data_IF_361396686566
#
_entry.id   IF_361396686566
#
_cell.length_a   1.000
_cell.length_b   1.000
_cell.length_c   1.000
_cell.angle_alpha   90.00
_cell.angle_beta   90.00
_cell.angle_gamma   90.00
#
_symmetry.space_group_name_H-M   'P 1'
#
loop_
_entity.id
_entity.type
_entity.pdbx_description
1 polymer ?
#
# COMPACT_ATOMS: atom_id res chain seq x y z
N UNK A 1 5.03 3.15 -16.93
CA UNK A 1 4.73 1.90 -16.14
C UNK A 1 3.79 0.74 -16.75
N UNK A 2 3.63 -0.26 -16.27
CA UNK A 2 3.25 -1.22 -16.96
C UNK A 2 1.82 -2.07 -15.77
N UNK A 3 0.78 -1.46 -16.36
CA UNK A 3 -0.22 -2.42 -15.00
C UNK A 3 -0.82 -3.72 -15.50
N UNK A 4 -1.24 -4.18 -14.67
CA UNK A 4 -1.90 -5.89 -15.05
C UNK A 4 -2.87 -6.13 -14.04
N UNK A 5 -3.98 -6.73 -14.17
CA UNK A 5 -4.82 -7.69 -13.32
C UNK A 5 -5.63 -8.76 -14.02
N UNK A 6 -6.28 -9.65 -12.92
CA UNK A 6 -6.84 -10.93 -13.66
C UNK A 6 -7.85 -11.16 -12.86
N UNK A 7 -8.96 -11.61 -12.97
CA UNK A 7 -9.80 -12.28 -12.06
C UNK A 7 -10.33 -13.21 -12.65
N UNK A 8 -10.56 -14.17 -12.12
CA UNK A 8 -11.42 -15.28 -12.77
C UNK A 8 -11.83 -16.14 -11.64
N UNK A 9 -13.11 -17.57 -12.18
CA UNK A 9 -13.65 -18.30 -11.55
C UNK A 9 -13.60 -19.59 -11.74
N UNK A 10 -12.60 -19.82 -11.38
CA UNK A 10 -12.74 -21.52 -11.69
C UNK A 10 -13.70 -22.76 -11.91
N UNK A 11 -14.08 -22.15 -10.82
CA UNK A 11 -15.40 -22.89 -10.57
C UNK A 11 -16.83 -21.79 -9.33
N UNK A 12 -18.06 -22.34 -9.52
CA UNK A 12 -18.59 -21.70 -8.74
C UNK A 12 -18.65 -20.92 -7.55
N UNK A 13 -17.73 -21.97 -6.41
CA UNK A 13 -17.96 -20.94 -4.96
C UNK A 13 -16.19 -20.82 -5.06
N UNK A 14 -15.56 -20.59 -6.01
CA UNK A 14 -14.34 -19.54 -6.19
C UNK A 14 -13.89 -18.99 -6.95
N UNK A 15 -13.80 -17.82 -6.08
CA UNK A 15 -13.12 -16.19 -7.21
C UNK A 15 -11.83 -15.99 -6.72
N UNK A 16 -11.19 -15.64 -7.92
CA UNK A 16 -9.63 -15.46 -7.69
C UNK A 16 -9.18 -14.26 -8.43
N UNK A 17 -8.60 -13.28 -7.95
CA UNK A 17 -8.38 -11.84 -8.42
C UNK A 17 -6.76 -11.70 -8.08
N UNK A 18 -5.89 -11.19 -9.06
CA UNK A 18 -4.43 -10.67 -8.98
C UNK A 18 -4.31 -9.79 -9.23
N UNK A 19 -3.32 -8.74 -9.31
CA UNK A 19 -2.66 -7.54 -9.75
C UNK A 19 -1.43 -7.14 -9.29
N UNK A 20 -0.75 -6.81 -10.29
CA UNK A 20 0.82 -5.76 -10.37
C UNK A 20 0.74 -4.76 -11.08
N UNK A 21 1.80 -4.04 -10.29
CA UNK A 21 2.08 -2.62 -10.97
C UNK A 21 3.71 -2.68 -11.12
N UNK A 22 4.11 -2.41 -12.16
CA UNK A 22 5.82 -1.46 -12.17
C UNK A 22 5.50 -0.02 -12.39
N UNK A 23 5.34 0.30 -11.48
CA UNK A 23 6.00 2.37 -11.80
C UNK A 23 7.51 2.98 -12.20
N UNK A 24 7.74 3.52 -13.22
CA UNK A 24 8.74 4.44 -13.56
C UNK A 24 8.22 5.64 -13.20
N UNK A 25 8.41 6.39 -11.77
CA UNK A 25 8.54 7.85 -11.80
C UNK A 25 9.53 8.33 -11.24
N UNK A 26 10.37 9.43 -12.62
CA UNK A 26 11.14 10.01 -12.26
C UNK A 26 10.98 11.58 -12.27
N UNK A 27 11.79 12.29 -11.24
CA UNK A 27 11.93 13.88 -11.01
C UNK A 27 12.57 14.48 -12.54
N UNK A 28 12.13 14.62 -13.39
CA UNK A 28 12.81 15.21 -14.70
C UNK A 28 13.98 16.35 -14.44
N UNK A 29 13.49 17.42 -13.77
CA UNK A 29 14.29 18.56 -13.83
C UNK A 29 14.88 18.38 -12.17
N UNK A 30 15.79 19.45 -11.68
CA UNK A 30 16.29 19.54 -10.67
C UNK A 30 15.53 20.91 -9.90
N UNK A 31 15.51 20.48 -8.37
CA UNK A 31 14.52 21.63 -7.50
C UNK A 31 15.74 23.23 -7.60
N UNK A 32 14.96 24.27 -8.96
CA UNK A 32 15.79 25.26 -9.11
C UNK A 32 15.53 26.53 -8.26
N UNK A 33 15.89 27.33 -8.01
CA UNK A 33 15.60 28.78 -7.72
C UNK A 33 14.62 29.36 -8.87
N UNK A 34 13.39 30.21 -8.69
CA UNK A 34 12.98 30.42 -9.88
C UNK A 34 13.22 31.95 -10.83
N UNK A 35 14.47 32.35 -9.88
CA UNK A 35 14.36 34.21 -9.97
C UNK A 35 15.91 33.32 -10.41
N UNK A 36 16.60 33.01 -9.71
CA UNK A 36 17.78 33.09 -10.74
C UNK A 36 18.20 31.42 -11.58
N UNK A 37 17.27 30.77 -11.57
CA UNK A 37 17.98 29.67 -11.90
C UNK A 37 18.54 28.40 -11.31
N UNK A 38 19.55 28.88 -10.23
CA UNK A 38 20.30 27.90 -9.35
C UNK A 38 19.76 27.20 -9.08
N UNK A 39 20.55 25.84 -9.51
CA UNK A 39 20.23 24.45 -8.53
C UNK A 39 19.87 24.42 -6.84
N UNK A 40 19.18 24.02 -6.60
CA UNK A 40 18.90 24.05 -5.06
C UNK A 40 18.96 23.00 -4.31
N UNK A 41 18.53 21.87 -5.49
CA UNK A 41 18.39 20.59 -4.97
C UNK A 41 18.62 19.47 -6.16
N UNK A 42 19.43 18.67 -6.29
CA UNK A 42 19.78 18.04 -7.57
C UNK A 42 18.97 16.81 -7.82
N UNK A 43 17.74 17.10 -8.29
CA UNK A 43 16.54 16.13 -8.13
C UNK A 43 16.85 15.40 -9.69
N UNK A 44 17.06 15.70 -10.69
CA UNK A 44 16.69 15.36 -11.98
C UNK A 44 17.34 13.66 -12.01
N UNK A 45 16.60 13.26 -12.71
CA UNK A 45 16.52 11.56 -12.73
C UNK A 45 16.25 10.82 -11.23
N UNK A 46 15.81 11.37 -10.28
CA UNK A 46 15.88 11.00 -8.79
C UNK A 46 14.45 10.40 -9.01
N UNK A 47 14.08 9.11 -8.54
CA UNK A 47 12.55 8.64 -8.41
C UNK A 47 11.45 9.08 -7.35
N UNK A 48 10.49 9.29 -7.71
CA UNK A 48 9.59 9.82 -7.06
C UNK A 48 9.76 9.47 -5.40
N UNK A 49 9.43 10.17 -4.71
CA UNK A 49 9.17 9.77 -3.38
C UNK A 49 7.83 9.20 -2.84
N UNK A 50 7.52 8.51 -1.86
CA UNK A 50 6.78 7.35 -1.42
C UNK A 50 5.76 6.55 -2.41
N UNK A 51 6.34 7.01 -3.51
CA UNK A 51 5.60 6.27 -4.74
C UNK A 51 6.90 4.54 -5.29
N UNK A 52 6.10 3.37 -4.56
CA UNK A 52 6.65 2.12 -4.83
C UNK A 52 6.78 1.67 -6.26
N UNK A 53 8.06 1.21 -6.78
CA UNK A 53 8.30 0.51 -8.11
C UNK A 53 7.53 -0.63 -8.44
N UNK A 54 7.09 -1.30 -7.44
CA UNK A 54 6.37 -2.41 -7.49
C UNK A 54 5.37 -2.44 -6.46
N UNK A 55 4.05 -3.08 -7.43
CA UNK A 55 3.06 -2.54 -6.01
C UNK A 55 2.10 -3.68 -6.67
N UNK A 56 1.75 -5.04 -6.00
CA UNK A 56 1.24 -6.57 -6.23
C UNK A 56 0.57 -6.95 -4.97
N UNK A 57 -0.20 -7.76 -5.65
CA UNK A 57 -1.55 -8.13 -4.86
C UNK A 57 -2.70 -9.49 -5.12
N UNK A 58 -3.43 -9.84 -4.39
CA UNK A 58 -4.46 -10.75 -4.90
C UNK A 58 -5.34 -10.95 -4.09
N UNK A 59 -6.43 -11.77 -4.37
CA UNK A 59 -7.91 -12.54 -3.22
C UNK A 59 -8.11 -13.13 -3.33
N UNK A 60 -8.31 -14.95 -2.81
CA UNK A 60 -9.34 -15.61 -3.00
C UNK A 60 -10.20 -15.31 -2.33
N UNK A 61 -11.76 -15.75 -2.95
CA UNK A 61 -13.01 -15.87 -2.15
C UNK A 61 -13.36 -17.28 -2.04
N UNK A 62 -13.96 -17.69 -0.89
CA UNK A 62 -15.08 -18.77 -0.59
C UNK A 62 -16.12 -17.97 -0.82
N UNK A 63 -16.75 -19.19 -0.89
CA UNK A 63 -18.75 -19.07 -1.04
C UNK A 63 -18.93 -20.38 -1.00
N UNK A 64 -19.42 -20.69 0.09
CA UNK A 64 -19.78 -21.98 0.85
C UNK A 64 -20.85 -22.06 1.52
N UNK A 65 -22.02 -22.08 1.01
CA UNK A 65 -23.57 -22.00 2.10
C UNK A 65 -23.43 -22.71 3.26
N UNK A 66 -23.45 -22.09 4.16
CA UNK A 66 -24.17 -20.71 4.57
C UNK A 66 -22.51 -19.91 5.31
N UNK A 67 -21.01 -20.31 4.84
CA UNK A 67 -20.00 -19.69 5.19
C UNK A 67 -19.39 -18.95 4.01
N UNK A 68 -19.02 -17.78 4.08
CA UNK A 68 -18.35 -17.31 2.98
C UNK A 68 -16.98 -17.06 3.71
N UNK A 69 -15.74 -17.01 2.83
CA UNK A 69 -14.61 -16.48 3.47
C UNK A 69 -13.50 -16.21 2.53
N UNK A 70 -12.73 -14.65 2.62
CA UNK A 70 -11.67 -14.36 1.54
C UNK A 70 -10.64 -13.64 2.57
N UNK A 71 -9.32 -13.75 1.71
CA UNK A 71 -8.68 -13.38 2.19
C UNK A 71 -7.81 -12.70 0.72
N UNK A 72 -6.87 -11.51 1.48
CA UNK A 72 -6.36 -10.77 0.55
C UNK A 72 -4.67 -10.81 0.70
N UNK A 73 -3.99 -10.75 0.12
CA UNK A 73 -2.98 -10.21 0.61
C UNK A 73 -2.24 -8.83 -0.50
N UNK A 74 -1.25 -8.05 -0.02
CA UNK A 74 -0.88 -7.09 -1.14
C UNK A 74 0.14 -6.61 -0.89
N UNK A 75 1.26 -6.54 -1.76
CA UNK A 75 2.86 -5.72 -1.38
C UNK A 75 3.02 -4.27 -1.66
N UNK A 76 3.27 -3.92 -0.83
CA UNK A 76 3.91 -2.60 -1.80
C UNK A 76 5.27 -2.52 -1.47
N UNK A 77 6.16 -2.15 -2.68
CA UNK A 77 7.72 -2.42 -2.82
C UNK A 77 8.07 -1.13 -1.91
N UNK A 78 9.75 -1.08 -1.87
CA UNK A 78 10.53 0.10 -0.90
C UNK A 78 10.14 1.00 -1.74
N UNK A 79 9.75 2.39 -0.85
CA UNK A 79 9.77 3.48 -1.10
C UNK A 79 10.33 4.56 -0.92
N UNK A 80 11.38 5.57 -1.89
CA UNK A 80 12.14 6.78 -1.23
C UNK A 80 11.49 7.81 -0.12
N UNK A 81 12.17 8.02 0.55
CA UNK A 81 11.66 9.18 1.89
C UNK A 81 12.20 10.42 1.52
N UNK A 82 13.03 10.90 0.48
CA UNK A 82 13.81 11.83 0.04
C UNK A 82 14.31 11.96 -1.28
N UNK A 83 13.66 13.61 -1.76
CA UNK A 83 13.76 13.65 -2.85
C UNK A 83 15.14 13.35 -3.94
N UNK A 84 16.52 13.52 -2.95
CA UNK A 84 17.60 12.87 -4.07
C UNK A 84 17.77 11.56 -3.82
N UNK A 85 16.43 10.70 -3.26
CA UNK A 85 16.56 9.11 -2.56
C UNK A 85 18.31 8.54 -2.01
N UNK A 86 18.45 9.52 -0.84
CA UNK A 86 19.59 8.64 0.09
C UNK A 86 18.25 8.16 1.29
N UNK A 87 17.38 8.08 1.67
CA UNK A 87 16.61 7.46 2.41
C UNK A 87 15.26 6.53 1.66
N UNK A 88 15.06 5.67 2.39
CA UNK A 88 14.21 4.73 1.98
C UNK A 88 13.62 3.89 3.21
N UNK A 89 12.12 3.98 2.99
CA UNK A 89 11.59 2.49 3.74
C UNK A 89 11.52 1.89 3.27
N UNK A 90 11.26 0.27 4.29
CA UNK A 90 11.44 -0.78 3.63
C UNK A 90 9.48 -0.58 2.68
N UNK A 91 9.57 -1.99 1.79
CA UNK A 91 8.44 -2.54 1.57
C UNK A 91 7.79 -3.29 2.41
N UNK A 92 6.41 -3.31 2.45
CA UNK A 92 5.92 -4.21 3.83
C UNK A 92 4.61 -4.83 2.90
N UNK A 93 3.86 -5.73 2.94
CA UNK A 93 3.35 -6.96 2.78
C UNK A 93 1.98 -6.90 4.10
N UNK A 94 0.95 -6.51 3.75
CA UNK A 94 -0.47 -6.43 4.30
C UNK A 94 -1.06 -7.91 3.60
N UNK A 95 -1.97 -8.25 4.79
CA UNK A 95 -2.80 -9.80 4.14
C UNK A 95 -3.98 -8.95 5.38
N UNK A 96 -5.28 -9.70 4.87
CA UNK A 96 -6.33 -9.31 5.30
C UNK A 96 -7.13 -10.37 4.98
N UNK A 97 -8.14 -10.81 6.02
CA UNK A 97 -9.18 -11.60 6.02
C UNK A 97 -10.65 -11.01 6.44
N UNK A 98 -11.39 -12.21 5.69
CA UNK A 98 -12.87 -11.78 6.16
C UNK A 98 -13.78 -12.98 6.07
N UNK A 99 -14.98 -12.94 7.10
CA UNK A 99 -15.78 -14.54 7.52
C UNK A 99 -17.24 -13.69 7.16
N UNK A 100 -18.12 -14.33 6.79
CA UNK A 100 -19.51 -14.31 6.50
C UNK A 100 -20.11 -15.51 6.81
N UNK A 101 -21.16 -15.61 7.88
CA UNK A 101 -21.98 -16.67 7.91
C UNK A 101 -23.65 -16.27 7.88
N UNK A 102 -24.16 -16.44 7.41
CA UNK A 102 -25.69 -16.28 6.90
C UNK A 102 -26.68 -17.31 8.09
N UNK A 103 -27.55 -16.28 8.30
CA UNK A 103 -28.00 -17.54 9.46
C UNK A 103 -29.60 -18.08 9.04
N UNK A 104 -29.87 -18.35 7.61
CA UNK A 104 -30.78 -18.93 7.02
C UNK A 104 -31.21 -20.19 7.82
N UNK A 105 -30.05 -21.04 8.19
CA UNK A 105 -30.23 -22.06 8.51
C UNK A 105 -31.16 -21.85 10.57
N UNK A 106 -30.91 -20.77 10.65
CA UNK A 106 -31.92 -20.14 11.77
C UNK A 106 -32.98 -19.88 11.76
N UNK A 107 -33.55 -19.84 10.28
CA UNK A 107 -35.05 -19.28 9.91
C UNK A 107 -34.95 -17.89 9.43
N UNK A 108 -33.38 -16.92 9.39
CA UNK A 108 -33.44 -16.10 9.42
C UNK A 108 -32.68 -15.45 8.10
N UNK A 109 -33.10 -15.57 7.01
CA UNK A 109 -32.90 -16.03 5.37
C UNK A 109 -32.02 -14.61 5.05
N UNK A 110 -32.18 -13.82 5.48
CA UNK A 110 -31.28 -12.79 5.36
C UNK A 110 -30.54 -11.54 6.47
N UNK A 111 -30.09 -12.39 7.42
CA UNK A 111 -29.17 -11.79 8.82
C UNK A 111 -28.16 -13.10 8.13
N UNK A 112 -27.50 -12.12 8.85
CA UNK A 112 -25.92 -12.18 8.45
C UNK A 112 -24.69 -11.84 9.57
N UNK A 113 -23.96 -12.40 10.14
CA UNK A 113 -23.04 -12.18 10.89
C UNK A 113 -21.38 -12.31 10.30
N UNK A 114 -20.50 -11.32 10.37
CA UNK A 114 -19.61 -11.16 9.75
C UNK A 114 -18.12 -10.18 10.38
N UNK A 115 -17.36 -11.23 10.12
CA UNK A 115 -16.11 -10.34 10.72
C UNK A 115 -15.04 -10.14 9.91
N UNK A 116 -14.02 -8.95 10.11
CA UNK A 116 -12.75 -9.05 9.10
C UNK A 116 -11.84 -8.50 10.30
N UNK A 117 -10.46 -8.84 8.99
CA UNK A 117 -9.23 -8.73 10.45
C UNK A 117 -8.47 -7.70 9.04
N UNK A 118 -8.11 -6.77 9.77
CA UNK A 118 -6.92 -6.27 8.44
C UNK A 118 -6.09 -6.36 9.36
N UNK A 119 -4.97 -6.15 8.16
CA UNK A 119 -3.26 -6.63 8.84
C UNK A 119 -3.17 -7.73 9.77
N UNK A 120 -3.52 -9.04 9.53
CA UNK A 120 -3.71 -10.30 10.01
C UNK A 120 -2.45 -11.04 10.83
N UNK A 121 -1.39 -10.63 9.63
CA UNK A 121 0.04 -10.61 10.15
C UNK A 121 0.60 -10.12 11.28
N UNK A 122 -0.03 -9.08 11.35
CA UNK A 122 0.22 -8.24 12.62
C UNK A 122 1.71 -6.93 11.85
N UNK A 123 1.26 -6.84 11.01
CA UNK A 123 3.31 -6.06 10.24
C UNK A 123 2.94 -5.06 10.61
N UNK A 124 4.47 -4.72 11.11
CA UNK A 124 4.78 -2.99 11.53
C UNK A 124 5.33 -2.47 10.33
N UNK A 125 4.60 -1.53 9.27
CA UNK A 125 5.13 -0.53 8.00
C UNK A 125 4.48 0.97 8.52
N UNK A 126 5.55 1.58 7.87
CA UNK A 126 5.28 3.04 7.63
C UNK A 126 4.37 2.66 6.19
N UNK A 127 3.42 3.91 7.25
CA UNK A 127 2.04 3.73 6.09
C UNK A 127 2.27 5.47 5.42
N UNK A 128 2.38 6.76 5.63
CA UNK A 128 2.85 7.74 5.29
C UNK A 128 4.19 8.04 5.70
N UNK A 129 4.93 8.90 4.19
CA UNK A 129 6.25 8.91 4.40
C UNK A 129 6.25 10.83 4.24
N UNK A 130 6.59 11.41 5.40
CA UNK A 130 7.08 13.02 4.71
C UNK A 130 7.96 13.32 4.19
N UNK A 131 7.98 14.22 3.26
CA UNK A 131 9.31 14.10 2.02
C UNK A 131 9.82 15.77 2.54
N UNK A 132 11.06 15.15 2.23
CA UNK A 132 11.95 16.12 2.62
C UNK A 132 13.26 16.05 1.48
N UNK A 133 14.09 17.17 1.12
CA UNK A 133 15.41 17.06 -0.02
C UNK A 133 16.42 16.08 0.05
N UNK A 134 16.92 15.74 1.55
CA UNK A 134 17.75 14.72 1.39
C UNK A 134 17.52 14.27 3.29
N UNK A 135 18.08 12.83 3.63
CA UNK A 135 18.13 12.77 5.14
C UNK A 135 19.67 13.02 5.77
N UNK A 136 20.57 13.19 4.67
CA UNK A 136 22.05 13.08 4.98
C UNK A 136 22.71 14.55 4.39
N UNK A 137 23.56 15.19 5.29
CA UNK A 137 24.33 16.36 4.68
C UNK A 137 24.81 15.68 3.18
N UNK A 138 25.07 16.50 2.03
CA UNK A 138 26.00 15.95 1.59
C UNK A 138 26.44 17.58 0.61
N UNK A 139 27.51 17.47 -0.25
CA UNK A 139 28.15 18.18 -1.13
C UNK A 139 27.74 17.87 -2.85
N UNK A 140 27.12 18.25 -3.63
CA UNK A 140 27.03 18.34 -4.91
C UNK A 140 27.33 19.34 -5.91
N UNK A 141 28.19 19.36 -6.72
CA UNK A 141 28.94 21.00 -6.94
C UNK A 141 29.02 21.97 -6.11
N UNK A 142 28.51 22.43 -6.36
CA UNK A 142 27.96 24.05 -5.39
C UNK A 142 26.97 24.26 -4.29
N UNK A 143 26.33 22.93 -4.59
CA UNK A 143 24.97 22.96 -3.59
C UNK A 143 26.10 21.63 -2.19
N UNK A 144 25.38 22.30 -1.57
CA UNK A 144 25.88 21.82 0.22
C UNK A 144 24.60 22.03 0.93
N UNK A 145 23.89 21.05 1.22
CA UNK A 145 22.92 21.13 2.20
C UNK A 145 23.02 20.38 3.85
N UNK A 146 22.35 20.70 4.61
CA UNK A 146 21.87 19.77 5.56
C UNK A 146 21.25 18.60 5.76
N UNK A 147 21.67 18.07 6.54
CA UNK A 147 20.50 16.88 6.93
C UNK A 147 19.07 17.56 6.88
N UNK A 148 18.45 16.34 6.69
CA UNK A 148 16.66 16.66 6.79
C UNK A 148 16.12 15.64 7.80
N UNK A 149 15.16 16.10 8.46
CA UNK A 149 14.64 15.78 9.25
C UNK A 149 13.36 14.30 8.85
N UNK A 150 13.13 14.11 8.08
CA UNK A 150 11.74 12.92 7.74
C UNK A 150 10.52 12.18 8.72
N UNK A 151 9.78 12.67 8.50
CA UNK A 151 8.82 12.23 9.74
C UNK A 151 8.22 11.27 8.81
N UNK A 152 8.09 9.84 9.72
CA UNK A 152 7.68 8.71 9.28
C UNK A 152 6.38 8.09 10.48
N UNK A 153 5.25 7.97 9.75
CA UNK A 153 3.47 7.52 10.88
C UNK A 153 3.36 6.39 10.39
N UNK A 154 3.40 5.29 11.76
CA UNK A 154 2.95 3.82 11.12
C UNK A 154 1.41 3.25 10.75
N UNK A 155 1.84 2.45 10.08
CA UNK A 155 0.55 1.98 9.26
C UNK A 155 -0.52 1.85 10.05
N UNK A 156 -1.91 1.37 10.32
CA UNK A 156 -2.70 0.93 10.94
C UNK A 156 -2.08 -0.82 11.16
N UNK A 157 -2.25 -0.83 12.91
CA UNK A 157 -2.46 -2.09 13.33
C UNK A 157 -3.15 -2.95 12.90
N UNK A 158 -3.17 -4.49 13.55
CA UNK A 158 -4.41 -5.42 13.42
C UNK A 158 -5.45 -5.34 13.95
N UNK A 159 -6.81 -5.34 13.38
CA UNK A 159 -7.94 -4.62 13.97
C UNK A 159 -9.06 -5.70 13.31
N UNK A 160 -9.58 -5.68 14.47
CA UNK A 160 -11.30 -6.99 14.34
C UNK A 160 -11.90 -5.97 13.67
N UNK A 161 -13.37 -6.84 13.30
CA UNK A 161 -14.31 -5.49 13.10
C UNK A 161 -15.54 -6.84 13.04
N UNK A 162 -15.96 -6.98 13.99
CA UNK A 162 -17.07 -7.90 14.18
C UNK A 162 -18.51 -7.06 13.56
N UNK A 163 -19.27 -7.45 13.03
CA UNK A 163 -20.70 -6.89 12.39
C UNK A 163 -21.96 -8.07 12.57
N UNK A 164 -22.66 -7.25 12.81
CA UNK A 164 -24.47 -8.21 12.47
C UNK A 164 -25.36 -7.74 11.64
N UNK A 165 -25.68 -8.16 10.57
CA UNK A 165 -26.82 -7.57 9.88
C UNK A 165 -27.98 -8.30 9.63
N UNK A 166 -29.38 -7.34 10.22
CA UNK A 166 -30.27 -8.07 10.55
C UNK A 166 -30.90 -7.32 9.37
N UNK A 167 -32.05 -8.07 8.63
CA UNK A 167 -33.20 -7.72 7.50
C UNK A 167 -34.02 -8.79 7.75
N UNK A 168 -35.39 -8.36 7.82
CA UNK A 168 -36.35 -8.94 8.08
C UNK A 168 -37.39 -9.08 6.54
#
# INVERSE_FOLDING_TARGET
GVDASLAIKPVRWLSLYGFGSYTIARLQEDATDPLTGRVLVPTAGKFVVETPKWQYGGRAQLNLNPVSVGVQAKRTGDRWVTDVNDLKAAGYTLVDLDARLDLGFAGLDRTFLQLNVSNLLKERYFGNLSTVSNAFPYTQGTVTTNAGGPRLTFGAPRTFIGSIHFEF
#
